data_IF_035083569825
#
_entry.id   IF_035083569825
#
_cell.length_a   1.000
_cell.length_b   1.000
_cell.length_c   1.000
_cell.angle_alpha   90.00
_cell.angle_beta   90.00
_cell.angle_gamma   90.00
#
_symmetry.space_group_name_H-M   'P 1'
#
loop_
_entity.id
_entity.type
_entity.pdbx_description
1 polymer ?
#
# COMPACT_ATOMS: atom_id res chain seq x y z
N UNK A 1 13.98 11.09 21.48
CA UNK A 1 13.70 10.09 21.13
C UNK A 1 14.47 10.03 19.64
N UNK A 2 15.59 9.19 19.02
CA UNK A 2 16.02 8.88 17.59
C UNK A 2 15.33 7.62 16.73
N UNK A 3 15.74 7.99 15.67
CA UNK A 3 14.99 7.01 14.69
C UNK A 3 15.98 6.12 14.28
N UNK A 4 16.34 5.02 14.02
CA UNK A 4 17.23 4.68 13.50
C UNK A 4 16.21 3.63 12.22
N UNK A 5 17.51 3.48 10.78
CA UNK A 5 16.47 2.94 9.87
C UNK A 5 17.60 1.21 9.89
N UNK A 6 16.45 1.00 8.66
CA UNK A 6 16.71 -1.01 8.91
C UNK A 6 17.28 -1.19 7.75
N UNK A 7 17.00 -1.96 7.35
CA UNK A 7 16.98 -2.79 5.59
C UNK A 7 16.15 -2.46 4.61
N UNK A 8 15.17 -2.02 5.19
CA UNK A 8 13.42 -1.68 4.56
C UNK A 8 13.19 -0.33 5.24
N UNK A 9 13.58 0.40 3.88
CA UNK A 9 13.38 2.18 4.43
C UNK A 9 12.04 2.41 4.89
N UNK A 10 10.82 1.70 4.49
CA UNK A 10 9.81 2.21 4.99
C UNK A 10 9.41 1.69 6.85
N UNK A 11 10.49 0.49 6.90
CA UNK A 11 10.02 -0.16 8.34
C UNK A 11 11.14 0.94 9.22
N UNK A 12 10.81 1.20 10.42
CA UNK A 12 11.93 2.32 11.39
C UNK A 12 11.67 2.02 12.75
N UNK A 13 12.86 1.87 13.54
CA UNK A 13 13.10 1.76 14.72
C UNK A 13 12.94 3.22 15.63
N UNK A 14 12.14 3.41 16.79
CA UNK A 14 12.41 4.64 17.40
C UNK A 14 13.19 4.25 19.06
N UNK A 15 14.38 5.04 19.12
CA UNK A 15 15.08 4.66 20.51
C UNK A 15 13.96 5.88 21.80
N UNK A 16 13.91 5.84 22.44
CA UNK A 16 13.49 7.33 23.10
C UNK A 16 14.10 7.56 24.47
N UNK A 17 14.52 8.60 24.77
CA UNK A 17 15.64 9.58 25.12
C UNK A 17 14.59 9.44 27.04
N UNK A 18 15.54 8.34 27.66
CA UNK A 18 15.56 8.09 28.75
C UNK A 18 15.88 8.85 30.21
N UNK A 19 15.42 9.35 30.90
CA UNK A 19 15.42 10.28 32.20
C UNK A 19 15.70 9.46 33.38
N UNK A 20 16.93 9.29 34.20
CA UNK A 20 16.72 8.21 34.82
C UNK A 20 16.95 9.07 36.44
N UNK A 21 16.93 8.59 37.18
CA UNK A 21 16.97 9.32 38.75
C UNK A 21 16.69 7.85 40.02
N UNK A 22 17.13 8.57 41.50
CA UNK A 22 16.82 7.48 42.62
C UNK A 22 15.28 6.82 42.28
N UNK A 23 14.17 7.65 42.01
CA UNK A 23 12.71 6.64 42.18
C UNK A 23 12.74 5.89 40.82
N UNK A 24 13.43 6.13 39.91
CA UNK A 24 13.54 5.07 38.88
C UNK A 24 13.69 5.85 37.37
N UNK A 25 13.24 5.40 36.22
CA UNK A 25 13.07 6.45 34.89
C UNK A 25 12.17 6.60 34.37
N UNK A 26 12.10 7.63 33.20
CA UNK A 26 10.41 8.26 32.33
C UNK A 26 10.95 8.32 31.17
N UNK A 27 10.41 8.23 30.23
CA UNK A 27 10.98 8.13 28.92
C UNK A 27 9.10 9.18 28.28
N UNK A 28 9.11 9.73 27.18
CA UNK A 28 8.37 9.92 26.17
C UNK A 28 7.75 8.45 25.16
N UNK A 29 6.95 7.62 25.72
CA UNK A 29 6.72 6.57 25.21
C UNK A 29 6.33 6.52 23.25
N UNK A 30 5.28 7.81 23.71
CA UNK A 30 5.35 8.32 21.80
C UNK A 30 4.97 9.76 22.02
N UNK A 31 4.86 10.34 20.62
CA UNK A 31 4.39 12.14 20.36
C UNK A 31 4.56 11.94 19.27
N UNK A 32 3.19 12.37 18.72
CA UNK A 32 2.63 12.38 17.08
C UNK A 32 3.64 13.55 16.82
N UNK A 33 4.30 14.55 16.99
CA UNK A 33 4.56 15.67 16.34
C UNK A 33 5.96 14.84 15.80
N UNK A 34 6.76 14.71 17.36
CA UNK A 34 8.07 13.87 16.98
C UNK A 34 8.22 12.93 15.93
N UNK A 35 7.32 11.91 16.31
CA UNK A 35 7.10 10.77 15.40
C UNK A 35 6.87 10.98 13.74
N UNK A 36 6.11 12.02 13.37
CA UNK A 36 5.75 12.20 12.20
C UNK A 36 6.68 13.44 11.87
N UNK A 37 7.76 14.55 12.50
CA UNK A 37 8.88 14.57 12.30
C UNK A 37 9.89 13.78 11.55
N UNK A 38 10.17 12.82 12.32
CA UNK A 38 11.36 11.84 12.16
C UNK A 38 10.68 11.13 10.73
N UNK A 39 9.59 10.71 10.51
CA UNK A 39 9.11 10.27 9.45
C UNK A 39 9.56 10.88 8.04
N UNK A 40 8.91 12.10 8.15
CA UNK A 40 9.14 13.36 7.17
C UNK A 40 10.47 13.65 6.89
N UNK A 41 11.56 13.43 7.94
CA UNK A 41 12.90 13.75 8.01
C UNK A 41 13.40 12.79 6.40
N UNK A 42 12.66 11.08 6.71
CA UNK A 42 13.11 9.98 6.02
C UNK A 42 12.38 10.13 4.73
N UNK A 43 11.96 10.93 4.31
CA UNK A 43 11.02 11.19 3.03
C UNK A 43 9.97 9.58 3.43
N UNK A 44 9.46 9.23 4.77
CA UNK A 44 8.62 8.07 4.91
C UNK A 44 7.05 8.49 5.09
N UNK A 45 5.98 8.08 4.39
CA UNK A 45 4.45 8.51 3.86
C UNK A 45 4.13 8.88 5.28
N UNK A 46 3.67 9.87 5.57
CA UNK A 46 3.23 9.61 7.42
C UNK A 46 2.00 8.88 7.47
N UNK A 47 1.62 7.97 8.20
CA UNK A 47 0.56 7.79 8.55
C UNK A 47 -0.70 8.19 8.85
N UNK A 48 -2.04 7.38 9.00
CA UNK A 48 -3.05 8.29 9.45
C UNK A 48 -2.84 8.13 11.09
N UNK A 49 -3.54 8.93 12.13
CA UNK A 49 -3.89 8.79 13.34
C UNK A 49 -3.83 7.38 13.78
N UNK A 50 -3.69 7.40 14.88
CA UNK A 50 -3.61 5.86 15.55
C UNK A 50 -5.34 5.77 16.51
N UNK A 51 -6.19 4.70 16.35
CA UNK A 51 -7.17 4.55 16.31
C UNK A 51 -7.65 3.68 17.43
N UNK A 52 -6.64 2.34 17.77
CA UNK A 52 -6.67 1.68 18.51
C UNK A 52 -5.65 1.16 18.96
N UNK A 53 -5.46 0.74 20.48
CA UNK A 53 -4.44 0.19 21.51
C UNK A 53 -4.64 -1.28 21.74
N UNK A 54 -3.70 -2.14 21.35
CA UNK A 54 -3.89 -3.52 21.92
C UNK A 54 -2.56 -3.29 23.41
N UNK A 55 -2.99 -4.88 23.80
CA UNK A 55 -2.16 -4.97 25.04
C UNK A 55 -2.38 -6.73 25.16
N UNK A 56 -1.04 -7.47 24.97
CA UNK A 56 -1.09 -8.76 25.16
C UNK A 56 0.41 -9.22 26.43
N UNK A 57 -0.45 -10.58 26.97
CA UNK A 57 0.42 -10.91 27.64
C UNK A 57 0.82 -12.27 27.04
N UNK A 58 2.83 -12.72 26.89
CA UNK A 58 2.71 -14.14 26.33
C UNK A 58 3.45 -14.75 27.31
N UNK A 59 3.92 -15.94 27.39
CA UNK A 59 4.75 -17.08 27.87
C UNK A 59 6.16 -17.11 26.94
N UNK A 60 7.28 -16.96 27.70
CA UNK A 60 8.19 -17.82 26.86
C UNK A 60 8.03 -18.94 25.70
N UNK A 61 8.38 -18.64 24.09
CA UNK A 61 8.02 -19.11 23.31
C UNK A 61 6.78 -18.96 22.38
N UNK A 62 6.08 -17.82 22.65
CA UNK A 62 4.64 -17.81 22.41
C UNK A 62 5.86 -16.96 20.88
N UNK A 63 4.56 -17.57 19.73
CA UNK A 63 4.68 -17.07 18.64
C UNK A 63 3.10 -16.67 18.33
N UNK A 64 3.12 -15.26 17.47
CA UNK A 64 2.39 -14.60 17.09
C UNK A 64 2.42 -14.20 15.79
N UNK A 65 1.98 -14.05 14.89
CA UNK A 65 2.19 -14.09 13.58
C UNK A 65 2.32 -15.09 12.51
N UNK A 66 2.59 -14.47 11.21
CA UNK A 66 2.35 -13.63 10.55
C UNK A 66 1.45 -12.16 10.37
N UNK A 67 0.77 -11.42 10.70
CA UNK A 67 -0.37 -10.59 10.67
C UNK A 67 -0.59 -9.21 10.24
N UNK A 68 -1.65 -9.43 9.08
CA UNK A 68 -1.70 -8.11 8.52
C UNK A 68 -3.19 -8.02 8.26
N UNK A 69 -3.53 -6.84 7.63
CA UNK A 69 -5.36 -6.36 7.51
C UNK A 69 -5.47 -5.70 6.00
N UNK A 70 -6.07 -6.35 5.17
CA UNK A 70 -6.12 -6.14 3.47
C UNK A 70 -7.04 -4.78 3.52
N UNK A 71 -7.12 -3.77 2.68
CA UNK A 71 -7.92 -2.89 2.70
C UNK A 71 -9.37 -2.93 2.22
N UNK A 72 -10.33 -1.80 2.94
CA UNK A 72 -10.38 -0.90 3.34
C UNK A 72 -9.52 -0.49 5.05
N UNK A 73 -9.65 -1.86 5.58
CA UNK A 73 -8.90 -1.86 7.09
C UNK A 73 -7.29 -2.14 7.34
N UNK A 74 -6.73 -1.47 6.39
CA UNK A 74 -5.19 -1.71 6.10
C UNK A 74 -4.75 -1.32 8.00
N UNK A 75 -3.52 -1.68 8.28
CA UNK A 75 -3.70 -1.68 9.72
C UNK A 75 -1.31 -1.25 9.71
N UNK A 76 -1.15 -0.20 9.82
CA UNK A 76 0.18 -0.21 10.14
C UNK A 76 0.75 -0.12 11.96
N UNK A 77 1.12 -0.12 11.89
CA UNK A 77 1.88 -0.87 13.86
C UNK A 77 2.88 -0.09 14.34
N UNK A 78 2.52 0.35 15.49
CA UNK A 78 3.72 0.90 16.25
C UNK A 78 3.88 0.21 17.43
N UNK A 79 4.80 -0.70 17.88
CA UNK A 79 5.07 -1.76 18.84
C UNK A 79 5.74 -1.34 19.58
N UNK A 80 6.31 -2.06 20.80
CA UNK A 80 7.09 -1.70 21.77
C UNK A 80 6.50 -3.08 23.16
N UNK A 81 7.77 -3.32 23.90
CA UNK A 81 6.99 -4.42 25.01
C UNK A 81 7.45 -3.44 26.43
N UNK A 82 6.68 -3.78 27.42
CA UNK A 82 6.62 -2.93 28.73
C UNK A 82 7.17 -3.99 29.60
N UNK A 83 7.53 -4.80 29.22
CA UNK A 83 8.06 -5.74 30.48
C UNK A 83 8.20 -7.36 29.42
N UNK A 84 9.50 -7.83 30.02
CA UNK A 84 10.12 -8.74 29.08
C UNK A 84 10.70 -8.76 27.70
N UNK A 85 10.71 -9.06 26.62
CA UNK A 85 11.17 -9.34 25.33
C UNK A 85 10.79 -9.86 24.66
N UNK A 86 10.95 -9.65 22.91
CA UNK A 86 10.14 -10.15 21.99
C UNK A 86 11.16 -9.62 20.90
N UNK A 87 11.29 -11.15 20.06
CA UNK A 87 11.87 -10.97 18.58
C UNK A 87 11.11 -10.71 17.40
N UNK A 88 10.89 -9.35 17.52
CA UNK A 88 10.06 -8.85 16.63
C UNK A 88 10.29 -8.38 14.79
N UNK A 89 9.11 -9.16 14.20
CA UNK A 89 9.60 -9.42 12.40
C UNK A 89 8.54 -7.84 11.81
N UNK A 90 8.78 -7.37 10.93
CA UNK A 90 7.99 -6.69 9.48
C UNK A 90 8.45 -7.17 8.84
N UNK A 91 7.10 -8.15 7.22
CA UNK A 91 7.91 -8.43 6.41
C UNK A 91 6.84 -7.93 5.13
N UNK A 92 7.90 -7.00 4.33
CA UNK A 92 7.22 -6.64 2.92
C UNK A 92 6.40 -7.82 2.33
N UNK A 93 5.06 -7.19 2.53
CA UNK A 93 4.27 -8.03 1.44
C UNK A 93 3.19 -7.87 0.45
N UNK A 94 3.77 -6.06 0.11
CA UNK A 94 3.32 -5.47 -0.83
C UNK A 94 3.77 -5.93 -2.42
N UNK A 95 2.88 -6.83 -3.08
CA UNK A 95 3.05 -7.19 -4.25
C UNK A 95 3.41 -6.21 -5.36
N UNK A 96 4.81 -6.53 -5.78
CA UNK A 96 5.32 -5.42 -6.68
C UNK A 96 6.51 -4.78 -6.35
N UNK A 97 6.49 -4.84 -4.77
CA UNK A 97 7.54 -4.13 -3.80
C UNK A 97 9.40 -4.02 -4.32
N UNK A 98 10.31 -3.66 -4.05
CA UNK A 98 11.67 -4.14 -4.44
C UNK A 98 11.91 -5.00 -3.57
N UNK A 99 11.34 -4.93 -2.89
CA UNK A 99 11.71 -5.43 -0.94
C UNK A 99 10.34 -6.24 -0.87
N UNK A 100 9.87 -6.75 -1.75
CA UNK A 100 8.72 -8.23 -1.79
C UNK A 100 9.37 -9.21 -1.06
N UNK A 101 8.90 -10.02 0.10
CA UNK A 101 9.41 -10.89 0.65
C UNK A 101 10.28 -10.82 1.51
N UNK A 102 11.13 -9.81 1.83
CA UNK A 102 12.30 -9.51 2.51
C UNK A 102 11.68 -9.32 3.98
N UNK A 103 12.40 -9.27 4.89
CA UNK A 103 11.73 -9.00 6.32
C UNK A 103 12.85 -8.03 7.19
N UNK A 104 12.38 -7.54 8.35
CA UNK A 104 13.29 -6.75 9.11
C UNK A 104 13.11 -7.68 10.38
N UNK A 105 14.22 -7.90 11.10
CA UNK A 105 13.94 -8.57 12.86
C UNK A 105 14.64 -7.91 13.88
N UNK A 106 13.93 -7.15 14.55
CA UNK A 106 14.81 -6.73 16.02
C UNK A 106 14.35 -7.15 17.20
N UNK A 107 15.02 -7.45 18.31
CA UNK A 107 14.57 -7.62 19.51
C UNK A 107 13.72 -6.22 20.46
N UNK A 108 12.67 -6.30 20.98
CA UNK A 108 12.17 -5.42 21.37
C UNK A 108 12.17 -5.87 22.96
N UNK A 109 12.84 -4.79 23.67
CA UNK A 109 12.83 -5.20 25.35
C UNK A 109 12.21 -3.78 26.39
N UNK A 110 11.66 -4.47 27.12
CA UNK A 110 11.45 -3.67 28.54
C UNK A 110 12.83 -2.44 28.84
N UNK A 111 13.75 -3.57 28.63
CA UNK A 111 15.34 -2.64 29.15
C UNK A 111 15.66 -1.68 27.44
N UNK A 112 15.63 -2.63 26.51
CA UNK A 112 16.01 -1.48 25.53
C UNK A 112 14.61 -0.44 24.99
N UNK A 113 13.59 -0.46 25.43
CA UNK A 113 12.31 0.41 25.47
C UNK A 113 12.21 0.68 23.88
N UNK A 114 12.73 0.12 22.64
CA UNK A 114 12.83 0.18 21.37
C UNK A 114 11.44 0.46 20.96
N UNK A 115 10.86 0.97 19.67
CA UNK A 115 9.31 0.60 19.68
C UNK A 115 9.90 0.39 17.81
N UNK A 116 9.35 -0.09 17.83
CA UNK A 116 9.46 -0.39 15.73
C UNK A 116 8.05 -0.12 15.02
N UNK A 117 8.28 0.99 13.66
CA UNK A 117 7.15 0.87 12.95
C UNK A 117 7.03 0.34 12.09
N UNK A 118 5.48 -0.46 11.98
CA UNK A 118 5.56 -1.23 11.03
C UNK A 118 4.10 -1.08 9.99
N UNK A 119 4.66 -0.17 8.95
CA UNK A 119 3.67 0.77 7.81
C UNK A 119 2.27 -0.85 7.67
N UNK A 120 0.88 0.30 6.88
CA UNK A 120 0.40 -0.55 6.25
C UNK A 120 0.85 -1.48 4.96
N UNK A 121 0.37 -3.07 4.94
CA UNK A 121 0.97 -3.51 3.54
C UNK A 121 2.09 -4.46 3.99
N UNK A 122 2.34 -4.14 5.01
CA UNK A 122 3.54 -5.61 5.81
C UNK A 122 2.70 -6.23 7.05
N UNK A 123 3.30 -7.85 6.81
CA UNK A 123 3.12 -8.96 7.84
C UNK A 123 3.99 -8.17 8.78
N UNK A 124 3.22 -8.58 9.90
CA UNK A 124 4.07 -8.49 11.49
C UNK A 124 3.81 -10.02 12.13
N UNK A 125 4.43 -9.88 13.12
CA UNK A 125 4.56 -10.96 14.55
C UNK A 125 6.15 -10.82 15.09
N UNK A 126 5.38 -11.76 16.45
CA UNK A 126 7.14 -12.06 17.31
C UNK A 126 6.57 -13.12 17.96
N UNK A 127 7.24 -13.49 18.58
CA UNK A 127 8.46 -14.56 19.26
C UNK A 127 8.67 -14.05 20.50
N UNK A 128 8.29 -14.49 22.13
CA UNK A 128 8.16 -14.06 23.30
C UNK A 128 9.40 -14.34 23.63
N UNK A 129 9.97 -13.97 23.96
CA UNK A 129 12.01 -14.62 24.37
C UNK A 129 12.23 -14.45 25.80
N UNK A 130 10.76 -13.97 26.64
CA UNK A 130 10.89 -14.27 28.13
C UNK A 130 9.61 -14.70 28.41
N UNK A 131 9.40 -15.25 29.99
CA UNK A 131 7.81 -15.07 30.61
C UNK A 131 7.08 -14.03 30.84
N UNK A 132 6.41 -13.73 31.06
CA UNK A 132 5.38 -12.83 31.18
C UNK A 132 5.49 -11.14 30.95
N UNK A 133 5.86 -11.49 29.24
CA UNK A 133 6.27 -10.52 28.00
C UNK A 133 4.97 -9.92 27.64
N UNK A 134 5.18 -8.40 28.04
CA UNK A 134 3.79 -7.23 27.61
C UNK A 134 4.19 -6.74 26.76
N UNK A 135 3.41 -7.15 25.64
CA UNK A 135 3.55 -6.34 24.46
C UNK A 135 2.29 -5.51 23.74
N UNK A 136 2.83 -4.39 23.83
CA UNK A 136 1.40 -3.29 23.45
C UNK A 136 1.97 -2.73 22.16
N UNK A 137 0.77 -2.23 21.71
CA UNK A 137 0.74 -2.00 20.64
C UNK A 137 0.21 -1.16 19.74
N UNK A 138 0.37 0.41 18.65
CA UNK A 138 -1.05 0.96 18.00
C UNK A 138 -1.38 1.19 17.00
N UNK A 139 -2.36 1.01 16.22
CA UNK A 139 -2.91 0.72 15.06
C UNK A 139 -3.84 1.89 14.27
N UNK A 140 -3.04 2.18 13.79
CA UNK A 140 -3.85 3.01 12.45
C UNK A 140 -5.38 3.18 11.77
N UNK A 141 -5.52 1.92 11.96
CA UNK A 141 -7.11 1.39 11.87
C UNK A 141 -7.56 0.63 12.89
N UNK A 142 -8.93 0.26 12.64
CA UNK A 142 -9.57 -0.82 13.88
C UNK A 142 -9.43 -2.07 13.65
N UNK A 143 -9.55 -2.99 14.52
CA UNK A 143 -9.58 -4.37 14.06
C UNK A 143 -11.06 -4.73 13.09
N UNK A 144 -10.69 -5.47 12.03
CA UNK A 144 -11.25 -6.26 11.35
C UNK A 144 -11.62 -7.56 11.07
N UNK A 145 -12.25 -8.50 11.65
CA UNK A 145 -12.01 -10.40 11.50
C UNK A 145 -12.03 -10.24 9.94
N UNK A 146 -12.95 -9.82 9.10
CA UNK A 146 -13.28 -9.97 7.40
C UNK A 146 -12.02 -9.82 6.64
N UNK A 147 -11.20 -8.99 6.81
CA UNK A 147 -10.06 -8.56 6.16
C UNK A 147 -8.81 -8.66 6.87
N UNK A 148 -8.75 -9.24 8.35
CA UNK A 148 -7.53 -10.08 8.58
C UNK A 148 -7.27 -10.61 7.97
N UNK A 149 -5.86 -11.36 7.12
CA UNK A 149 -5.31 -12.41 6.96
C UNK A 149 -3.69 -12.29 8.03
N UNK A 150 -3.08 -13.71 7.37
CA UNK A 150 -1.69 -14.38 7.72
C UNK A 150 -1.03 -15.02 6.85
N UNK A 151 0.21 -15.17 7.34
CA UNK A 151 1.51 -15.62 6.71
C UNK A 151 2.16 -16.90 7.16
N UNK A 152 2.23 -17.99 7.34
CA UNK A 152 2.64 -18.86 8.05
C UNK A 152 4.28 -18.52 8.37
N UNK A 153 4.43 -18.51 9.92
CA UNK A 153 5.84 -17.72 10.27
C UNK A 153 6.85 -18.30 10.13
N UNK A 154 6.40 -19.70 9.60
CA UNK A 154 8.01 -20.43 9.21
C UNK A 154 7.68 -21.03 7.53
N UNK A 155 7.29 -19.97 6.85
CA UNK A 155 7.18 -19.60 5.26
C UNK A 155 8.73 -20.21 4.94
N UNK A 156 8.69 -21.19 4.05
CA UNK A 156 10.35 -21.31 3.48
C UNK A 156 10.95 -20.43 2.80
N UNK A 157 10.02 -19.47 1.42
CA UNK A 157 10.32 -18.06 0.90
C UNK A 157 10.61 -16.76 1.70
N UNK A 158 9.90 -16.49 2.54
CA UNK A 158 10.56 -15.74 3.76
C UNK A 158 11.94 -15.88 4.70
N UNK A 159 12.21 -17.34 4.57
CA UNK A 159 13.02 -17.86 5.68
C UNK A 159 13.60 -17.20 6.67
N UNK A 160 12.57 -16.34 7.34
CA UNK A 160 12.72 -15.62 8.78
C UNK A 160 14.14 -16.28 10.04
N UNK A 161 14.78 -15.35 10.21
CA UNK A 161 15.60 -16.26 11.25
C UNK A 161 15.11 -16.16 12.74
N UNK A 162 14.31 -16.91 12.84
CA UNK A 162 13.55 -16.80 14.18
C UNK A 162 14.59 -17.30 14.79
N UNK A 163 14.90 -16.91 16.61
CA UNK A 163 15.58 -17.49 17.46
C UNK A 163 15.33 -18.65 17.92
N UNK A 164 16.35 -19.43 17.84
CA UNK A 164 16.00 -21.02 18.44
C UNK A 164 15.39 -20.83 19.64
N UNK A 165 13.95 -21.34 20.07
CA UNK A 165 13.57 -21.82 21.24
C UNK A 165 13.10 -22.87 21.34
N UNK A 166 13.38 -24.47 22.40
CA UNK A 166 12.62 -24.81 22.58
C UNK A 166 10.98 -24.73 23.11
N UNK A 167 10.29 -25.51 22.78
CA UNK A 167 8.59 -25.54 22.98
C UNK A 167 7.62 -24.28 22.76
N UNK A 168 8.00 -24.05 21.30
CA UNK A 168 7.36 -23.02 20.51
C UNK A 168 6.02 -23.33 20.61
N UNK A 169 5.09 -22.12 21.27
CA UNK A 169 3.53 -22.51 21.38
C UNK A 169 3.03 -21.56 20.29
N UNK A 170 2.01 -21.94 19.64
CA UNK A 170 1.52 -21.67 18.24
C UNK A 170 0.27 -20.90 18.24
N UNK A 171 -0.59 -20.57 18.03
CA UNK A 171 -2.39 -20.65 18.03
C UNK A 171 -2.75 -21.23 17.10
N UNK A 172 -4.05 -22.25 17.09
CA UNK A 172 -4.16 -22.91 15.82
C UNK A 172 -4.45 -21.98 14.35
N UNK A 173 -4.80 -20.71 14.90
CA UNK A 173 -4.80 -20.21 13.77
C UNK A 173 -3.57 -19.56 12.94
N UNK A 174 -2.50 -19.48 13.93
CA UNK A 174 -1.15 -19.06 13.05
C UNK A 174 -0.58 -20.82 12.33
N UNK A 175 -1.12 -21.72 13.18
CA UNK A 175 -0.36 -22.79 12.75
C UNK A 175 -1.05 -23.47 11.39
N UNK A 176 -2.23 -23.05 10.87
CA UNK A 176 -2.63 -23.22 9.67
C UNK A 176 -2.91 -22.09 8.42
N UNK A 177 -1.63 -21.08 9.06
CA UNK A 177 -1.57 -19.86 8.11
C UNK A 177 -0.88 -20.32 6.70
N UNK A 178 -1.17 -19.54 5.71
CA UNK A 178 -1.37 -20.03 4.19
C UNK A 178 0.37 -19.62 4.04
N UNK A 179 1.11 -20.20 3.21
CA UNK A 179 2.47 -19.76 2.30
C UNK A 179 2.13 -18.52 2.21
N UNK A 180 3.20 -17.79 1.74
CA UNK A 180 3.21 -16.51 0.89
C UNK A 180 2.78 -16.71 -0.36
N UNK A 181 3.22 -17.36 -0.89
CA UNK A 181 2.55 -17.87 -2.42
C UNK A 181 1.33 -17.72 -2.39
N UNK A 182 0.62 -18.57 -1.78
CA UNK A 182 -0.76 -18.57 -1.18
C UNK A 182 -1.68 -17.68 -0.99
N UNK A 183 -0.89 -16.57 0.08
CA UNK A 183 -1.61 -15.92 0.91
C UNK A 183 -2.47 -14.43 -0.01
N UNK A 184 -3.61 -14.27 0.59
CA UNK A 184 -4.11 -13.09 -0.23
C UNK A 184 -3.72 -12.05 0.22
N UNK A 185 -2.54 -11.34 -0.50
CA UNK A 185 -1.73 -10.43 -0.26
C UNK A 185 -2.47 -8.74 -0.77
N UNK A 186 -1.91 -7.75 0.01
CA UNK A 186 -2.24 -6.79 -0.69
C UNK A 186 -1.48 -5.82 -1.85
N UNK A 187 -2.05 -5.05 -3.27
CA UNK A 187 -0.96 -4.54 -3.75
C UNK A 187 -0.38 -3.11 -3.48
N UNK A 188 0.68 -3.45 -3.87
CA UNK A 188 1.79 -2.14 -3.74
C UNK A 188 0.57 -1.01 -4.27
N UNK A 189 0.45 0.14 -3.23
CA UNK A 189 -0.02 1.27 -3.82
C UNK A 189 0.82 2.09 -3.77
N UNK A 190 1.03 2.90 -5.36
CA UNK A 190 1.98 3.66 -5.30
C UNK A 190 1.11 5.00 -5.84
N UNK A 191 1.34 6.43 -5.66
CA UNK A 191 0.70 7.18 -6.23
C UNK A 191 0.57 7.24 -7.89
N UNK A 192 -0.50 7.48 -8.25
CA UNK A 192 -0.93 7.14 -9.30
C UNK A 192 0.02 8.46 -10.07
N UNK A 193 -0.32 7.97 -11.70
CA UNK A 193 0.48 9.31 -12.27
C UNK A 193 -0.44 9.22 -13.67
N UNK A 194 -0.29 10.58 -14.30
CA UNK A 194 -1.25 10.89 -15.34
C UNK A 194 -0.36 11.90 -16.39
N UNK A 195 -0.39 11.00 -17.80
CA UNK A 195 0.51 11.65 -18.52
C UNK A 195 0.14 11.67 -20.07
N UNK A 196 0.02 13.40 -20.62
CA UNK A 196 -0.20 13.58 -21.92
C UNK A 196 0.70 12.31 -22.73
N UNK A 197 0.23 12.00 -23.74
CA UNK A 197 1.31 11.31 -24.46
C UNK A 197 0.74 12.10 -26.04
N UNK A 198 1.46 12.21 -27.47
CA UNK A 198 1.42 12.46 -28.68
C UNK A 198 1.94 11.00 -29.43
N UNK A 199 0.94 10.45 -29.93
CA UNK A 199 1.05 9.24 -30.79
C UNK A 199 1.90 9.48 -32.04
N UNK A 200 2.62 8.88 -32.57
CA UNK A 200 3.10 8.96 -33.80
C UNK A 200 2.14 9.12 -34.71
N UNK A 201 2.09 9.87 -35.72
CA UNK A 201 1.32 9.74 -36.80
C UNK A 201 2.60 9.36 -37.90
N UNK A 202 1.63 8.30 -38.66
CA UNK A 202 2.98 7.43 -39.87
C UNK A 202 1.33 7.82 -40.87
N UNK A 203 1.83 8.75 -41.84
CA UNK A 203 0.54 9.61 -42.92
C UNK A 203 1.66 9.97 -44.66
N UNK A 204 0.49 9.78 -45.26
CA UNK A 204 0.61 10.41 -46.82
C UNK A 204 -0.16 10.84 -47.43
N UNK A 205 -0.71 11.93 -48.27
CA UNK A 205 -1.77 12.31 -48.94
C UNK A 205 -2.86 11.32 -48.61
N UNK A 206 -2.94 9.84 -48.90
CA UNK A 206 -3.88 9.52 -48.68
C UNK A 206 -4.56 8.87 -47.01
N UNK A 207 -4.27 9.65 -46.29
CA UNK A 207 -4.24 9.86 -44.55
C UNK A 207 -3.54 9.27 -43.68
N UNK A 208 -3.65 9.51 -42.29
CA UNK A 208 -3.05 9.00 -41.19
C UNK A 208 -3.26 7.75 -40.61
N UNK A 209 -2.15 6.99 -40.01
CA UNK A 209 -2.53 5.83 -39.58
C UNK A 209 -1.35 5.76 -37.74
N UNK A 210 -2.21 5.53 -37.21
CA UNK A 210 -1.48 5.66 -35.41
C UNK A 210 -1.66 4.02 -35.06
N UNK A 211 0.12 3.45 -35.11
CA UNK A 211 0.23 1.90 -34.08
C UNK A 211 0.13 2.13 -32.99
N UNK A 212 -0.67 1.05 -31.94
CA UNK A 212 -0.30 1.44 -30.67
C UNK A 212 0.49 0.10 -30.72
N UNK A 213 1.80 -0.10 -29.87
CA UNK A 213 2.34 -1.04 -29.65
C UNK A 213 3.19 -1.60 -28.68
N UNK A 214 3.38 -2.26 -27.70
CA UNK A 214 3.65 -2.67 -26.29
C UNK A 214 4.94 -2.51 -26.59
N UNK A 215 5.65 -2.07 -26.02
CA UNK A 215 7.22 -1.16 -25.41
C UNK A 215 7.54 -0.23 -26.95
N UNK A 216 6.77 0.01 -27.41
CA UNK A 216 6.98 0.97 -28.59
C UNK A 216 6.42 2.33 -27.68
N UNK A 217 5.11 2.02 -28.10
CA UNK A 217 4.15 3.53 -27.69
C UNK A 217 3.10 3.68 -25.98
N UNK A 218 3.17 2.37 -25.78
CA UNK A 218 2.34 1.89 -24.46
C UNK A 218 3.01 1.08 -23.57
N UNK A 219 3.56 1.59 -22.27
CA UNK A 219 4.36 1.11 -21.37
C UNK A 219 4.14 -0.53 -20.65
N UNK A 220 2.81 -0.72 -21.17
CA UNK A 220 2.95 -2.20 -20.25
C UNK A 220 1.62 -2.88 -21.67
N UNK A 221 1.72 -4.44 -21.12
CA UNK A 221 1.19 -5.59 -21.85
C UNK A 221 -0.37 -5.00 -22.34
N UNK A 222 -0.79 -5.38 -23.58
CA UNK A 222 -2.39 -4.85 -24.25
C UNK A 222 -2.81 -6.32 -23.21
N UNK A 223 -4.09 -6.41 -22.57
CA UNK A 223 -4.66 -7.35 -22.10
C UNK A 223 -6.32 -7.05 -22.50
N UNK A 224 -6.68 -5.91 -22.38
CA UNK A 224 -8.02 -5.95 -23.06
C UNK A 224 -8.55 -4.37 -23.69
N UNK A 225 -9.01 -4.66 -24.59
CA UNK A 225 -9.26 -3.19 -25.77
C UNK A 225 -11.33 -3.42 -25.83
N UNK A 226 -11.29 -1.77 -25.39
CA UNK A 226 -12.89 -1.49 -25.40
C UNK A 226 -13.11 -0.22 -26.02
N UNK A 227 -14.15 0.06 -26.54
CA UNK A 227 -14.44 1.59 -26.65
C UNK A 227 -16.15 2.13 -26.26
N UNK A 228 -15.88 3.50 -26.15
CA UNK A 228 -17.14 3.90 -25.62
C UNK A 228 -17.95 5.31 -26.98
N UNK A 229 -18.93 4.79 -27.24
CA UNK A 229 -19.47 5.80 -27.84
C UNK A 229 -21.05 5.94 -27.61
N UNK A 230 -21.54 6.93 -28.31
CA UNK A 230 -23.07 6.88 -27.92
C UNK A 230 -23.73 7.92 -27.13
N UNK A 231 -22.47 8.49 -26.29
CA UNK A 231 -22.79 8.98 -24.81
C UNK A 231 -23.49 10.38 -25.08
N UNK A 232 -24.81 10.68 -24.34
CA UNK A 232 -25.63 11.82 -24.32
C UNK A 232 -24.91 12.88 -24.05
N UNK A 233 -25.50 14.26 -24.21
CA UNK A 233 -25.14 15.50 -24.15
C UNK A 233 -25.51 15.85 -22.40
N UNK A 234 -24.33 16.45 -22.14
CA UNK A 234 -24.27 16.37 -20.49
C UNK A 234 -24.38 15.25 -19.26
N UNK A 235 -23.91 13.85 -19.53
CA UNK A 235 -23.71 12.81 -18.77
C UNK A 235 -22.33 12.69 -19.14
N UNK A 236 -22.05 12.38 -17.14
CA UNK A 236 -20.55 12.39 -16.93
C UNK A 236 -20.61 10.87 -16.57
N UNK A 237 -19.42 10.41 -16.41
CA UNK A 237 -18.91 8.78 -16.20
C UNK A 237 -17.70 8.86 -15.56
N UNK A 238 -17.16 7.56 -15.64
CA UNK A 238 -15.78 7.51 -14.76
C UNK A 238 -15.45 7.83 -13.57
N UNK A 239 -16.42 8.13 -12.63
CA UNK A 239 -15.92 8.10 -10.97
C UNK A 239 -15.56 7.17 -10.14
N UNK A 240 -14.60 6.93 -10.50
CA UNK A 240 -13.78 5.57 -9.89
C UNK A 240 -11.70 5.88 -10.26
N UNK A 241 -11.09 5.36 -9.17
CA UNK A 241 -9.85 4.83 -9.50
C UNK A 241 -9.53 3.36 -9.65
N UNK A 242 -8.39 3.08 -10.03
CA UNK A 242 -8.23 1.11 -10.38
C UNK A 242 -6.97 1.37 -8.97
N UNK A 243 -6.56 -0.38 -8.49
CA UNK A 243 -5.53 -0.62 -7.51
C UNK A 243 -4.48 -0.41 -8.36
N UNK A 244 -4.67 -1.29 -9.64
CA UNK A 244 -3.56 -2.24 -10.05
C UNK A 244 -3.91 -1.59 -11.95
N UNK A 245 -4.85 -1.72 -12.56
CA UNK A 245 -4.94 -1.17 -13.71
C UNK A 245 -4.44 -0.06 -14.08
N UNK A 246 -3.95 -0.34 -15.42
CA UNK A 246 -3.22 0.94 -16.17
C UNK A 246 -4.00 1.07 -17.76
N UNK A 247 -4.11 2.05 -17.96
CA UNK A 247 -4.96 2.53 -18.98
C UNK A 247 -4.45 3.66 -20.05
N UNK A 248 -4.87 3.46 -21.55
CA UNK A 248 -4.44 4.79 -22.28
C UNK A 248 -5.70 4.61 -23.02
N UNK A 249 -5.98 6.21 -22.54
CA UNK A 249 -7.40 6.39 -23.87
C UNK A 249 -6.75 7.42 -24.68
N UNK A 250 -7.60 7.03 -25.90
CA UNK A 250 -7.75 7.70 -26.98
C UNK A 250 -8.87 8.11 -27.51
N UNK A 251 -8.98 9.39 -27.93
CA UNK A 251 -10.28 9.72 -28.96
C UNK A 251 -10.58 9.49 -30.20
N UNK A 252 -10.82 8.83 -30.75
CA UNK A 252 -11.04 8.32 -31.99
C UNK A 252 -11.49 9.46 -33.05
N UNK A 253 -12.86 9.73 -32.26
CA UNK A 253 -13.42 10.85 -32.83
C UNK A 253 -13.99 11.89 -32.32
N UNK A 254 -14.56 12.86 -32.28
CA UNK A 254 -14.98 13.91 -31.46
C UNK A 254 -14.06 14.69 -30.50
N UNK A 255 -14.48 14.98 -29.38
CA UNK A 255 -13.93 15.02 -28.61
C UNK A 255 -14.53 14.94 -26.64
N UNK A 256 -13.95 14.87 -26.20
CA UNK A 256 -14.31 14.67 -24.48
C UNK A 256 -13.46 15.39 -23.61
N UNK A 257 -13.43 15.91 -22.18
CA UNK A 257 -12.66 16.33 -20.88
C UNK A 257 -12.33 14.76 -20.49
N UNK A 258 -11.64 15.41 -19.42
CA UNK A 258 -11.47 13.90 -18.63
C UNK A 258 -10.65 14.52 -17.67
N UNK A 259 -11.04 14.47 -16.52
CA UNK A 259 -10.70 15.04 -15.43
C UNK A 259 -9.94 13.76 -14.28
N UNK A 260 -8.69 14.11 -14.07
CA UNK A 260 -8.02 13.27 -13.53
C UNK A 260 -7.50 13.35 -12.05
N UNK A 261 -7.00 13.12 -11.01
CA UNK A 261 -6.74 13.19 -9.69
C UNK A 261 -6.07 11.77 -9.08
N UNK A 262 -4.67 12.38 -8.89
CA UNK A 262 -3.24 11.58 -8.55
C UNK A 262 -3.15 11.50 -7.08
N UNK A 263 -4.14 12.44 -6.48
CA UNK A 263 -3.98 12.92 -4.65
C UNK A 263 -3.20 14.24 -4.64
N UNK A 264 -2.82 14.70 -5.88
CA UNK A 264 -2.38 16.37 -5.41
C UNK A 264 -3.78 17.36 -6.15
N UNK A 265 -4.62 16.64 -6.32
CA UNK A 265 -5.76 17.72 -7.30
C UNK A 265 -6.20 17.63 -8.28
N UNK A 266 -7.52 17.84 -8.73
CA UNK A 266 -7.68 17.37 -10.02
C UNK A 266 -7.38 18.31 -11.50
N UNK A 267 -7.20 17.59 -12.24
CA UNK A 267 -6.76 18.16 -13.48
C UNK A 267 -7.17 17.78 -14.47
N UNK A 268 -7.86 19.10 -15.44
CA UNK A 268 -8.46 18.58 -16.81
C UNK A 268 -7.66 18.42 -18.12
N UNK A 269 -8.05 17.24 -18.75
CA UNK A 269 -7.14 16.85 -20.11
C UNK A 269 -8.40 16.94 -21.17
N UNK A 270 -7.57 17.50 -21.85
CA UNK A 270 -8.83 17.66 -23.09
C UNK A 270 -8.52 16.69 -24.07
N UNK A 271 -9.16 15.56 -24.85
CA UNK A 271 -8.99 14.30 -25.95
C UNK A 271 -9.42 15.12 -27.23
N UNK A 272 -9.54 16.10 -28.01
CA UNK A 272 -10.01 16.32 -28.97
C UNK A 272 -8.86 16.02 -30.17
N UNK A 273 -8.35 15.01 -30.37
CA UNK A 273 -7.56 14.86 -31.30
C UNK A 273 -7.00 13.05 -31.18
N UNK A 274 -7.12 12.65 -32.70
CA UNK A 274 -6.73 10.93 -32.81
C UNK A 274 -5.29 10.62 -32.04
N UNK A 275 -4.43 11.89 -32.47
CA UNK A 275 -2.87 11.41 -31.97
C UNK A 275 -2.74 11.87 -30.44
N UNK A 276 -3.91 12.30 -29.22
CA UNK A 276 -3.27 12.99 -28.33
C UNK A 276 -4.68 11.74 -27.59
N UNK A 277 -3.05 10.69 -26.47
CA UNK A 277 -3.67 9.91 -25.91
C UNK A 277 -3.32 10.79 -24.49
N UNK A 278 -4.15 10.18 -23.41
CA UNK A 278 -3.96 9.91 -21.73
C UNK A 278 -3.85 8.76 -21.32
N UNK A 279 -2.37 8.53 -21.15
CA UNK A 279 -1.70 7.39 -20.13
C UNK A 279 -2.07 7.81 -18.60
N UNK A 280 -3.18 7.00 -18.01
CA UNK A 280 -3.64 6.84 -16.49
C UNK A 280 -3.00 5.67 -15.66
N UNK A 281 -2.05 6.07 -15.13
CA UNK A 281 -1.53 4.44 -14.77
C UNK A 281 -2.50 4.05 -13.44
N UNK A 282 -2.34 3.23 -12.50
CA UNK A 282 -3.22 2.94 -11.45
C UNK A 282 -3.39 4.33 -10.58
N UNK A 283 -4.30 4.00 -9.12
CA UNK A 283 -3.94 4.77 -8.07
C UNK A 283 -4.03 6.36 -8.35
N UNK A 284 -5.02 6.69 -10.05
CA UNK A 284 -5.79 7.77 -10.79
C UNK A 284 -7.21 7.76 -10.24
N UNK A 285 -7.76 8.65 -9.96
CA UNK A 285 -9.56 9.10 -9.74
C UNK A 285 -9.44 9.54 -11.44
N UNK A 286 -10.19 8.96 -11.95
CA UNK A 286 -10.69 9.90 -13.33
C UNK A 286 -12.17 9.95 -13.46
N UNK A 287 -12.90 10.76 -14.11
CA UNK A 287 -13.59 11.29 -14.41
C UNK A 287 -13.98 11.75 -15.69
N UNK A 288 -15.05 12.05 -16.95
CA UNK A 288 -15.18 12.05 -18.16
C UNK A 288 -16.46 12.63 -18.47
N UNK A 289 -15.99 14.09 -19.23
CA UNK A 289 -17.79 14.88 -19.10
C UNK A 289 -17.56 15.62 -20.61
N UNK A 290 -18.33 16.15 -21.07
CA UNK A 290 -18.38 17.36 -22.35
C UNK A 290 -18.24 16.61 -23.11
N UNK A 291 -18.74 15.06 -23.36
CA UNK A 291 -18.67 14.40 -24.85
C UNK A 291 -19.04 15.07 -26.01
N UNK A 292 -18.74 15.30 -26.95
CA UNK A 292 -19.22 15.86 -28.37
C UNK A 292 -20.28 14.61 -28.72
N UNK A 293 -21.25 14.76 -29.81
CA UNK A 293 -22.10 13.85 -30.65
C UNK A 293 -21.83 13.04 -30.80
N UNK A 294 -20.54 13.37 -31.37
CA UNK A 294 -19.48 11.88 -32.34
C UNK A 294 -18.54 11.51 -31.80
N UNK A 295 -18.29 11.75 -30.38
CA UNK A 295 -17.18 11.00 -29.41
C UNK A 295 -17.17 9.74 -29.60
N UNK A 296 -16.07 9.48 -29.64
CA UNK A 296 -15.37 7.55 -29.96
C UNK A 296 -14.43 7.88 -29.15
N UNK A 297 -14.50 7.01 -27.60
CA UNK A 297 -13.57 6.75 -27.29
C UNK A 297 -12.57 5.00 -27.09
N UNK A 298 -11.31 4.89 -27.66
CA UNK A 298 -10.90 3.80 -27.45
C UNK A 298 -10.20 3.72 -25.93
N UNK A 299 -10.01 2.72 -25.18
CA UNK A 299 -9.28 2.52 -23.94
C UNK A 299 -8.62 1.45 -24.16
N UNK A 300 -7.11 1.10 -23.81
CA UNK A 300 -6.50 -0.22 -23.87
C UNK A 300 -5.70 -0.30 -22.63
N UNK A 301 -5.93 -1.40 -22.03
CA UNK A 301 -5.72 -1.71 -20.50
C UNK A 301 -5.01 -3.24 -20.25
N UNK A 302 -4.18 -2.64 -19.60
CA UNK A 302 -2.78 -3.69 -19.18
C UNK A 302 -3.60 -5.16 -18.21
N UNK A 303 -4.98 -4.99 -17.79
CA UNK A 303 -5.52 -6.15 -17.35
C UNK A 303 -6.85 -6.48 -17.47
N UNK A 304 -7.17 -7.51 -17.51
CA UNK A 304 -8.80 -8.09 -17.59
C UNK A 304 -9.80 -7.39 -16.82
N UNK A 305 -11.11 -6.97 -17.10
CA UNK A 305 -12.02 -6.86 -16.21
C UNK A 305 -11.65 -7.50 -14.89
N UNK A 306 -11.66 -6.86 -13.69
CA UNK A 306 -12.13 -7.36 -12.05
C UNK A 306 -12.63 -6.12 -11.29
N UNK A 307 -13.72 -6.54 -10.49
CA UNK A 307 -14.32 -5.64 -10.09
C UNK A 307 -13.81 -5.15 -8.86
N UNK A 308 -12.98 -6.16 -8.05
CA UNK A 308 -12.14 -5.71 -7.07
C UNK A 308 -11.12 -4.78 -7.14
N UNK A 309 -10.44 -4.54 -8.25
CA UNK A 309 -9.72 -3.56 -8.50
C UNK A 309 -10.28 -2.09 -8.10
N UNK A 310 -11.76 -2.14 -8.63
CA UNK A 310 -12.35 -0.40 -8.92
C UNK A 310 -12.22 0.55 -7.12
N UNK A 311 -12.28 1.23 -7.45
CA UNK A 311 -12.22 2.48 -6.33
C UNK A 311 -13.62 3.23 -6.20
N UNK A 312 -14.14 2.83 -5.67
CA UNK A 312 -15.66 3.79 -6.14
C UNK A 312 -16.05 4.72 -5.67
N UNK A 313 -15.29 4.81 -4.46
CA UNK A 313 -15.58 6.52 -3.38
C UNK A 313 -14.21 6.98 -3.47
N UNK A 314 -14.50 8.61 -4.05
CA UNK A 314 -13.63 9.62 -4.27
C UNK A 314 -13.07 9.34 -2.42
N UNK A 315 -13.62 9.19 -1.88
CA UNK A 315 -13.21 9.50 -0.33
C UNK A 315 -12.43 8.29 0.49
N UNK A 316 -12.55 6.85 -0.25
CA UNK A 316 -11.67 6.02 -0.49
C UNK A 316 -10.23 5.94 -0.76
N UNK A 317 -10.58 6.67 -2.16
CA UNK A 317 -9.31 6.97 -3.17
C UNK A 317 -8.43 8.23 -2.55
N UNK A 318 -8.62 9.06 -1.70
CA UNK A 318 -7.80 10.05 -1.07
C UNK A 318 -7.33 9.44 -0.05
N UNK A 319 -7.68 8.48 1.05
CA UNK A 319 -7.35 8.34 2.39
C UNK A 319 -6.21 7.03 1.48
N UNK A 320 -6.51 6.09 0.50
CA UNK A 320 -5.67 5.17 0.13
C UNK A 320 -4.11 6.14 -0.42
N UNK A 321 -4.55 7.08 -1.38
CA UNK A 321 -3.61 7.88 -1.82
C UNK A 321 -2.84 8.63 -0.91
N UNK A 322 -3.11 9.23 0.05
CA UNK A 322 -2.58 9.83 1.12
C UNK A 322 -1.42 8.84 2.36
N UNK A 323 -1.64 7.71 2.15
CA UNK A 323 -0.98 6.34 2.44
C UNK A 323 0.25 5.72 1.31
N UNK A 324 0.19 6.28 0.19
CA UNK A 324 1.20 5.93 -0.91
C UNK A 324 2.19 6.54 -0.94
#
# INVERSE_FOLDING_TARGET
MKLIETNISDVVVFEPTVFEDDRGWFYESYSEPKFHALLSAQGITLPPSFVQENCSLSKKGVMRGLHYQLYPFAQGKLVSVVQGAVFDVAVDIRKGSPTFGQWVGMELSATNRKMMWVPEGFAHGFIALEEDTVFQYRTTNVYSKEHERSIAWNDPDLAIEWPQLEGLLISDKDAVAPSLAEADLPPLILKGQAEDLLLPIIGDDRGSLISIEKALNIPFAIRRVYYIFGTKAGVSRGFHAHRDLQQLIICLAGSCRMTLDDGTGPVDHMLDAPQKALLIKNMVWREMHDFSEDCVLMVIASETYDERDYIRSYEDFQRLIAHA
#
